data_IF_447305640150
#
_entry.id   IF_447305640150
#
_cell.length_a   1.000
_cell.length_b   1.000
_cell.length_c   1.000
_cell.angle_alpha   90.00
_cell.angle_beta   90.00
_cell.angle_gamma   90.00
#
_symmetry.space_group_name_H-M   'P 1'
#
loop_
_entity.id
_entity.type
_entity.pdbx_description
1 polymer ?
#
# COMPACT_ATOMS: atom_id res chain seq x y z
N UNK A 1 28.00 -42.95 14.64
CA UNK A 1 26.81 -42.01 15.46
C UNK A 1 26.40 -41.06 14.91
N UNK A 2 25.85 -41.22 13.68
CA UNK A 2 24.69 -39.75 13.05
C UNK A 2 23.28 -38.84 13.95
N UNK A 3 23.88 -37.72 14.40
CA UNK A 3 22.51 -36.81 14.56
C UNK A 3 22.47 -35.82 14.00
N UNK A 4 22.26 -35.54 12.78
CA UNK A 4 21.24 -34.27 12.58
C UNK A 4 20.62 -33.68 13.17
N UNK A 5 20.28 -32.42 13.08
CA UNK A 5 19.28 -31.53 13.77
C UNK A 5 19.43 -30.40 13.17
N UNK A 6 19.08 -30.43 11.66
CA UNK A 6 17.52 -29.55 11.81
C UNK A 6 17.80 -28.21 11.09
N UNK A 7 17.36 -27.84 9.74
CA UNK A 7 17.32 -26.40 9.65
C UNK A 7 15.82 -25.90 9.91
N UNK A 8 15.87 -24.86 10.16
CA UNK A 8 14.84 -23.71 10.16
C UNK A 8 15.39 -22.80 9.52
N UNK A 9 15.15 -22.37 8.06
CA UNK A 9 15.07 -21.20 7.77
C UNK A 9 14.05 -20.22 8.39
N UNK A 10 14.31 -19.88 8.74
CA UNK A 10 13.29 -18.55 9.68
C UNK A 10 13.39 -17.39 8.20
N UNK A 11 11.96 -17.75 7.94
CA UNK A 11 11.13 -16.87 7.01
C UNK A 11 10.86 -15.77 7.50
N UNK A 12 12.00 -14.51 7.56
CA UNK A 12 11.01 -13.58 7.99
C UNK A 12 9.85 -13.47 7.37
N UNK A 13 8.62 -12.57 8.31
CA UNK A 13 7.12 -12.83 7.99
C UNK A 13 7.36 -11.54 7.23
N UNK A 14 8.36 -10.45 7.40
CA UNK A 14 8.41 -9.16 6.70
C UNK A 14 8.14 -9.13 5.29
N UNK A 15 7.94 -10.12 4.62
CA UNK A 15 7.69 -9.90 3.15
C UNK A 15 5.85 -10.51 4.02
N UNK A 16 5.10 -9.84 3.74
CA UNK A 16 3.63 -9.66 3.89
C UNK A 16 3.80 -9.68 2.07
N UNK A 17 3.75 -11.12 1.35
CA UNK A 17 3.83 -11.91 0.09
C UNK A 17 2.98 -10.61 -0.84
N UNK A 18 4.71 -9.59 -1.86
CA UNK A 18 3.91 -9.35 -3.12
C UNK A 18 3.37 -10.38 -3.54
N UNK A 19 2.51 -11.03 -3.61
CA UNK A 19 1.62 -12.21 -4.43
C UNK A 19 2.56 -11.56 -6.47
N UNK A 20 3.41 -12.09 -6.70
CA UNK A 20 3.92 -11.88 -7.88
C UNK A 20 3.11 -11.82 -8.91
N UNK A 21 2.35 -10.67 -9.16
CA UNK A 21 1.79 -10.84 -10.84
C UNK A 21 0.46 -9.47 -10.24
N UNK A 22 0.61 -8.48 -9.62
CA UNK A 22 -0.59 -6.65 -9.72
C UNK A 22 0.43 -5.54 -9.12
N UNK A 23 1.13 -5.44 -10.24
CA UNK A 23 2.11 -3.73 -10.44
C UNK A 23 1.31 -2.91 -10.04
N UNK A 24 0.36 -2.66 -9.98
CA UNK A 24 -1.23 -1.74 -10.01
C UNK A 24 -1.61 -1.31 -8.53
N UNK A 25 -0.79 -1.63 -7.57
CA UNK A 25 -0.76 -1.05 -6.13
C UNK A 25 0.08 -0.27 -6.18
N UNK A 26 -0.32 1.32 -5.22
CA UNK A 26 0.18 2.18 -4.90
C UNK A 26 0.01 2.35 -3.32
N UNK A 27 0.94 2.14 -2.25
CA UNK A 27 1.48 2.52 -1.11
C UNK A 27 1.32 4.33 -0.86
N UNK A 28 0.35 4.50 0.22
CA UNK A 28 0.75 6.22 0.24
C UNK A 28 1.28 6.07 1.64
N UNK A 29 1.80 6.87 1.76
CA UNK A 29 2.57 7.59 3.31
C UNK A 29 3.06 8.56 3.27
N UNK A 30 2.69 9.29 4.84
CA UNK A 30 2.82 10.91 4.89
C UNK A 30 4.04 11.58 4.81
N UNK A 31 5.00 10.81 5.66
CA UNK A 31 6.19 11.36 5.69
C UNK A 31 7.49 11.68 4.42
N UNK A 32 7.94 10.54 3.67
CA UNK A 32 8.93 10.82 2.77
C UNK A 32 8.70 10.98 1.49
N UNK A 33 7.21 11.24 1.11
CA UNK A 33 7.45 11.52 -0.65
C UNK A 33 6.00 12.48 -0.50
N UNK A 34 6.05 14.00 -1.24
CA UNK A 34 5.23 14.96 -1.50
C UNK A 34 3.98 14.31 -2.04
N UNK A 35 3.43 15.12 -1.70
CA UNK A 35 1.42 14.58 -2.34
C UNK A 35 1.25 14.04 -3.96
N UNK A 36 2.23 15.42 -4.70
CA UNK A 36 2.28 14.97 -6.05
C UNK A 36 3.08 13.91 -6.48
N UNK A 37 3.96 13.37 -6.01
CA UNK A 37 4.86 12.31 -5.97
C UNK A 37 3.67 10.75 -6.53
N UNK A 38 2.50 11.20 -5.71
CA UNK A 38 1.54 9.72 -5.57
C UNK A 38 0.63 10.20 -6.92
N UNK A 39 -0.08 11.47 -7.03
CA UNK A 39 -0.59 11.52 -8.22
C UNK A 39 0.06 11.05 -9.29
N UNK A 40 1.62 11.47 -9.57
CA UNK A 40 1.94 11.74 -10.79
C UNK A 40 2.01 10.07 -11.01
N UNK A 41 1.95 8.70 -10.38
CA UNK A 41 2.41 7.46 -10.27
C UNK A 41 1.33 7.06 -10.53
N UNK A 42 -0.15 7.40 -10.08
CA UNK A 42 -1.39 7.11 -10.70
C UNK A 42 -1.70 7.36 -12.07
N UNK A 43 -1.14 8.80 -12.22
CA UNK A 43 -1.10 9.17 -14.73
C UNK A 43 -0.29 8.24 -14.63
N UNK A 44 0.72 7.69 -14.60
CA UNK A 44 1.40 6.87 -15.61
C UNK A 44 0.75 5.59 -16.58
N UNK A 45 -0.36 4.69 -15.46
CA UNK A 45 -1.17 4.05 -16.28
C UNK A 45 -2.49 4.51 -16.62
N UNK A 46 -2.90 5.73 -16.33
CA UNK A 46 -3.91 6.67 -16.67
C UNK A 46 -3.65 7.41 -18.39
N UNK A 47 -2.64 8.28 -18.25
CA UNK A 47 -2.42 9.26 -19.24
C UNK A 47 -1.14 8.25 -20.44
N UNK A 48 -0.58 7.58 -19.91
CA UNK A 48 0.25 6.63 -21.04
C UNK A 48 0.24 5.45 -21.56
N UNK A 49 1.12 5.41 -22.62
CA UNK A 49 1.62 4.10 -23.43
C UNK A 49 1.94 2.50 -22.75
N UNK A 50 2.07 2.71 -21.41
CA UNK A 50 2.11 1.49 -20.27
C UNK A 50 0.44 1.03 -19.65
N UNK A 51 -0.29 0.64 -20.67
CA UNK A 51 -1.44 0.40 -20.44
C UNK A 51 -1.52 -0.91 -19.68
N UNK A 52 -0.48 -1.45 -19.11
CA UNK A 52 -0.56 -2.66 -18.38
C UNK A 52 -1.91 -3.19 -17.48
N UNK A 53 -2.19 -2.22 -17.50
CA UNK A 53 -3.05 -1.91 -15.98
C UNK A 53 -4.24 -0.76 -16.17
N UNK A 54 -5.18 -1.62 -16.51
CA UNK A 54 -6.79 -0.46 -16.49
C UNK A 54 -7.15 -0.09 -15.09
N UNK A 55 -6.86 -0.76 -14.26
CA UNK A 55 -7.32 -0.39 -12.90
C UNK A 55 -6.09 0.07 -11.87
N UNK A 56 -5.89 0.80 -11.13
CA UNK A 56 -5.21 1.46 -9.93
C UNK A 56 -5.53 1.15 -8.22
N UNK A 57 -4.76 0.38 -7.47
CA UNK A 57 -5.45 0.53 -6.23
C UNK A 57 -4.41 1.38 -4.84
N UNK A 58 -5.54 2.26 -4.97
CA UNK A 58 -4.17 3.12 -3.45
C UNK A 58 -4.89 2.66 -2.56
N UNK A 59 -4.03 2.15 -1.24
CA UNK A 59 -3.68 2.03 -0.21
C UNK A 59 -2.86 2.68 0.66
N UNK A 60 -3.66 2.84 1.89
CA UNK A 60 -3.10 3.76 3.31
C UNK A 60 -3.40 2.95 4.73
N UNK A 61 -2.62 3.06 5.32
CA UNK A 61 -2.57 2.98 7.01
C UNK A 61 -2.55 4.54 8.12
N UNK A 62 -4.28 4.50 9.13
CA UNK A 62 -3.56 5.63 9.74
C UNK A 62 -3.29 7.03 9.02
N UNK A 63 -2.41 7.79 9.45
CA UNK A 63 -2.53 9.32 9.35
C UNK A 63 -2.29 9.28 7.66
N UNK A 64 -1.54 8.46 6.71
CA UNK A 64 -1.35 8.10 5.01
C UNK A 64 -2.76 8.20 4.75
N UNK A 65 -4.18 7.78 5.17
CA UNK A 65 -5.35 7.80 4.75
C UNK A 65 -6.22 9.20 4.31
N UNK A 66 -5.89 10.09 5.04
CA UNK A 66 -6.26 11.64 4.71
C UNK A 66 -5.55 11.62 3.05
N UNK A 67 -4.08 11.66 2.98
CA UNK A 67 -3.29 12.07 1.52
C UNK A 67 -4.23 11.00 0.49
N UNK A 68 -4.25 9.86 0.90
CA UNK A 68 -4.59 8.93 -0.42
C UNK A 68 -6.39 9.65 -1.23
N UNK A 69 -7.31 9.76 0.15
CA UNK A 69 -8.39 10.58 0.07
C UNK A 69 -8.39 11.91 -1.24
N UNK A 70 -7.13 12.71 -0.42
CA UNK A 70 -6.76 14.13 -1.72
C UNK A 70 -6.59 13.60 -2.70
N UNK A 71 -5.78 12.52 -2.99
CA UNK A 71 -4.76 11.94 -3.96
C UNK A 71 -5.90 11.41 -5.19
N UNK A 72 -7.44 10.98 -4.84
CA UNK A 72 -8.15 10.25 -5.16
C UNK A 72 -9.27 11.23 -6.08
N UNK A 73 -9.41 12.30 -5.19
CA UNK A 73 -10.53 13.48 -5.45
C UNK A 73 -9.43 14.41 -6.81
N UNK A 74 -8.06 14.73 -6.42
CA UNK A 74 -7.20 14.99 -7.54
C UNK A 74 -7.58 14.45 -8.74
N UNK A 75 -7.36 13.18 -9.23
CA UNK A 75 -7.55 12.07 -10.13
C UNK A 75 -9.19 12.44 -10.61
N UNK A 76 -10.11 12.42 -9.76
CA UNK A 76 -11.41 12.38 -10.60
C UNK A 76 -11.99 13.86 -10.53
N UNK A 77 -11.50 14.99 -9.79
CA UNK A 77 -11.79 16.05 -10.53
C UNK A 77 -10.77 16.63 -11.82
N UNK A 78 -9.52 15.99 -11.90
CA UNK A 78 -9.24 15.99 -13.06
C UNK A 78 -9.70 15.94 -14.61
N UNK A 79 -10.96 14.24 -14.29
CA UNK A 79 -11.57 13.77 -15.49
C UNK A 79 -10.21 12.37 -15.85
N UNK A 80 -9.38 12.00 -14.69
CA UNK A 80 -8.58 11.38 -15.21
C UNK A 80 -8.93 9.69 -14.68
N UNK A 81 -9.54 9.65 -13.40
CA UNK A 81 -9.70 8.41 -13.04
C UNK A 81 -11.26 8.60 -12.72
N UNK A 82 -11.87 7.27 -12.51
CA UNK A 82 -13.16 7.05 -11.91
C UNK A 82 -12.71 5.78 -10.91
N UNK A 83 -13.63 6.10 -10.00
CA UNK A 83 -13.86 5.11 -8.66
C UNK A 83 -14.44 4.03 -8.93
N UNK A 84 -13.67 2.54 -8.30
CA UNK A 84 -14.60 1.36 -8.93
C UNK A 84 -14.43 0.57 -7.52
N UNK A 85 -13.90 1.05 -6.59
CA UNK A 85 -14.15 0.37 -5.12
C UNK A 85 -13.40 1.31 -3.91
N UNK A 86 -14.34 1.37 -2.89
CA UNK A 86 -13.85 2.15 -1.76
C UNK A 86 -13.89 0.87 -0.58
N UNK A 87 -12.55 0.39 0.07
CA UNK A 87 -12.81 -0.72 1.20
C UNK A 87 -11.81 -0.12 2.30
N UNK A 88 -12.39 0.15 3.30
CA UNK A 88 -11.86 0.02 4.99
C UNK A 88 -11.94 -0.98 5.52
N UNK A 89 -10.75 -1.33 6.07
CA UNK A 89 -10.37 -2.26 7.19
C UNK A 89 -9.46 -2.02 8.21
N UNK A 90 -9.76 -2.90 9.73
CA UNK A 90 -8.93 -2.95 10.78
C UNK A 90 -7.80 -4.04 10.43
N UNK A 91 -6.64 -3.39 10.69
CA UNK A 91 -5.56 -4.46 10.59
C UNK A 91 -4.58 -4.49 12.21
N UNK A 92 -5.08 -5.42 12.36
CA UNK A 92 -3.66 -5.55 13.63
C UNK A 92 -2.51 -6.20 13.64
N UNK A 93 -1.38 -4.72 13.72
CA UNK A 93 -0.05 -4.89 13.33
C UNK A 93 0.95 -5.06 14.71
N UNK A 94 0.90 -6.44 14.88
CA UNK A 94 1.99 -7.29 15.98
C UNK A 94 3.09 -5.83 15.97
N UNK A 95 3.04 -4.99 16.69
CA UNK A 95 4.43 -4.46 16.79
C UNK A 95 5.56 -4.70 18.15
N UNK A 96 6.14 -5.45 17.53
CA UNK A 96 7.48 -6.23 18.86
C UNK A 96 8.07 -4.99 19.37
N UNK A 97 8.10 -3.64 18.71
CA UNK A 97 9.02 -3.37 19.66
C UNK A 97 8.56 -1.98 20.27
N UNK A 98 7.17 -1.65 20.43
CA UNK A 98 6.65 -0.85 21.31
C UNK A 98 5.45 -1.26 21.98
N UNK A 99 5.82 -1.36 23.05
CA UNK A 99 4.86 -1.83 24.36
C UNK A 99 4.09 -0.98 24.70
N UNK A 100 3.55 0.00 24.04
CA UNK A 100 2.35 1.27 24.10
C UNK A 100 1.34 0.59 23.57
N UNK A 101 0.27 0.42 24.31
CA UNK A 101 -1.35 0.34 23.75
C UNK A 101 -1.80 1.93 23.54
N UNK A 102 -1.95 1.87 22.00
CA UNK A 102 -2.34 3.43 21.97
C UNK A 102 -4.20 2.93 21.87
N UNK A 103 -4.86 3.46 23.54
CA UNK A 103 -6.15 4.12 23.28
C UNK A 103 -6.42 4.91 22.33
N UNK A 104 -8.02 4.39 21.85
CA UNK A 104 -8.77 5.21 21.11
C UNK A 104 -9.85 5.48 21.68
N UNK A 105 -9.51 7.05 21.68
CA UNK A 105 -10.82 7.71 22.26
C UNK A 105 -11.82 7.95 20.83
#
# INVERSE_FOLDING_TARGET
MDSVMVAEAVKDPTAAAAAPGKNNRIQVSTNKKPLYFYVNLAKVPVEGYMQQYNEIELSALGMAIGPVVTVAEILKNNGQATENKILTSTVGTKDETKGRLVRKA
#
